data_IF_854671218619
#
_entry.id   IF_854671218619
#
_cell.length_a   1.000
_cell.length_b   1.000
_cell.length_c   1.000
_cell.angle_alpha   90.00
_cell.angle_beta   90.00
_cell.angle_gamma   90.00
#
_symmetry.space_group_name_H-M   'P 1'
#
loop_
_entity.id
_entity.type
_entity.pdbx_description
1 polymer ?
#
# COMPACT_ATOMS: atom_id res chain seq x y z
N UNK A 1 15.97 5.50 -2.37
CA UNK A 1 14.41 5.98 -1.70
C UNK A 1 13.90 6.73 -3.18
N UNK A 2 14.22 8.49 -3.86
CA UNK A 2 13.28 8.69 -4.75
C UNK A 2 13.11 8.30 -5.60
N UNK A 3 13.27 7.10 -6.28
CA UNK A 3 12.46 6.38 -7.23
C UNK A 3 11.63 5.23 -6.84
N UNK A 4 11.54 5.12 -5.86
CA UNK A 4 10.82 4.33 -5.34
C UNK A 4 9.64 4.49 -4.90
N UNK A 5 10.14 5.56 -4.29
CA UNK A 5 9.10 6.30 -2.65
C UNK A 5 8.11 7.97 -3.78
N UNK A 6 8.85 7.83 -5.20
CA UNK A 6 8.07 9.07 -5.98
C UNK A 6 6.46 9.07 -6.07
N UNK A 7 6.02 7.66 -6.52
CA UNK A 7 4.76 7.15 -7.13
C UNK A 7 3.93 7.10 -6.40
N UNK A 8 4.33 6.73 -5.01
CA UNK A 8 3.60 6.03 -3.75
C UNK A 8 3.03 6.93 -3.04
N UNK A 9 3.63 8.46 -2.85
CA UNK A 9 2.91 9.27 -2.51
C UNK A 9 1.27 9.93 -3.56
N UNK A 10 1.60 9.43 -4.70
CA UNK A 10 0.30 9.52 -6.09
C UNK A 10 -0.61 8.38 -5.94
N UNK A 11 -0.07 7.12 -5.79
CA UNK A 11 -0.74 6.16 -5.66
C UNK A 11 -1.61 6.30 -4.20
N UNK A 12 -1.21 6.26 -3.28
CA UNK A 12 -1.43 6.52 -1.91
C UNK A 12 -2.81 7.73 -2.08
N UNK A 13 -2.57 8.59 -2.65
CA UNK A 13 -3.89 9.76 -2.29
C UNK A 13 -4.80 9.56 -3.22
N UNK A 14 -4.77 8.66 -4.68
CA UNK A 14 -5.98 8.24 -5.10
C UNK A 14 -6.65 6.64 -4.14
N UNK A 15 -5.33 6.03 -3.92
CA UNK A 15 -6.65 4.98 -2.87
C UNK A 15 -7.43 5.81 -2.00
N UNK A 16 -6.89 7.01 -1.31
CA UNK A 16 -8.11 7.79 -0.18
C UNK A 16 -9.23 7.78 -1.03
N UNK A 17 -9.32 8.30 -2.08
CA UNK A 17 -10.40 9.24 -2.49
C UNK A 17 -11.11 7.44 -3.17
N UNK A 18 -10.30 6.84 -3.53
CA UNK A 18 -11.42 5.89 -4.08
C UNK A 18 -11.80 4.36 -3.12
N UNK A 19 -11.22 4.52 -2.00
CA UNK A 19 -11.76 3.70 -0.61
C UNK A 19 -13.12 4.67 -0.31
N UNK A 20 -12.73 6.13 -0.01
CA UNK A 20 -13.87 6.77 0.44
C UNK A 20 -15.20 6.69 -0.13
N UNK A 21 -14.80 6.58 -1.58
CA UNK A 21 -15.69 5.98 -2.44
C UNK A 21 -16.88 4.69 -2.63
N UNK A 22 -15.89 4.14 -2.55
CA UNK A 22 -16.18 2.38 -2.48
C UNK A 22 -17.05 1.98 -1.05
N UNK A 23 -16.79 2.95 -0.10
CA UNK A 23 -17.71 2.97 0.91
C UNK A 23 -19.40 3.00 0.93
N UNK A 24 -19.38 3.82 -0.25
CA UNK A 24 -20.85 4.61 -1.31
C UNK A 24 -21.42 3.69 -1.87
N UNK A 25 -20.46 3.30 -2.87
CA UNK A 25 -21.15 2.35 -4.20
C UNK A 25 -21.37 0.94 -4.00
N UNK A 26 -22.20 0.32 -4.66
CA UNK A 26 -22.31 -0.57 -4.45
C UNK A 26 -21.68 -1.73 -5.69
N UNK A 27 -21.06 -1.16 -6.74
CA UNK A 27 -20.44 -2.08 -7.91
C UNK A 27 -19.24 -1.49 -8.01
N UNK A 28 -17.87 -2.05 -7.89
CA UNK A 28 -16.58 -1.47 -8.03
C UNK A 28 -16.04 -2.15 -9.24
N UNK A 29 -15.75 -1.69 -10.62
CA UNK A 29 -15.02 -2.13 -11.25
C UNK A 29 -13.80 -2.99 -10.79
N UNK A 30 -13.32 -4.24 -11.78
CA UNK A 30 -11.97 -4.83 -11.22
C UNK A 30 -10.81 -3.65 -11.30
N UNK A 31 -10.73 -3.03 -12.13
CA UNK A 31 -9.73 -1.73 -11.95
C UNK A 31 -9.77 -0.89 -10.65
N UNK A 32 -10.95 -0.40 -10.45
CA UNK A 32 -10.83 0.42 -8.99
C UNK A 32 -10.81 -0.54 -7.80
N UNK A 33 -11.47 -2.04 -7.89
CA UNK A 33 -10.89 -3.06 -6.95
C UNK A 33 -9.38 -3.42 -6.87
N UNK A 34 -8.38 -3.64 -7.78
CA UNK A 34 -7.09 -3.28 -7.79
C UNK A 34 -6.33 -2.14 -7.31
N UNK A 35 -7.00 -1.24 -7.56
CA UNK A 35 -6.31 -0.02 -6.98
C UNK A 35 -6.17 0.36 -5.40
N UNK A 36 -7.54 0.17 -5.00
CA UNK A 36 -8.08 -0.38 -3.45
C UNK A 36 -7.54 -1.18 -2.76
N UNK A 37 -7.49 -2.64 -3.07
CA UNK A 37 -6.59 -3.49 -2.77
C UNK A 37 -4.62 -3.21 -2.23
N UNK A 38 -4.43 -2.75 -3.80
CA UNK A 38 -2.96 -2.18 -3.93
C UNK A 38 -2.51 -0.95 -2.52
N UNK A 39 -3.84 -0.38 -2.57
CA UNK A 39 -3.88 1.07 -1.56
C UNK A 39 -3.61 0.30 -0.06
N UNK A 40 -4.68 -0.37 0.15
CA UNK A 40 -4.31 -1.21 1.78
C UNK A 40 -2.98 -1.78 1.97
N UNK A 41 -2.52 -2.53 0.65
CA UNK A 41 -0.83 -3.64 1.28
C UNK A 41 0.00 -2.08 1.30
N UNK A 42 -0.02 -0.89 0.84
CA UNK A 42 0.87 0.33 0.77
C UNK A 42 0.70 0.73 1.86
N UNK A 43 -0.46 0.86 2.58
CA UNK A 43 -0.70 1.31 4.26
C UNK A 43 0.01 0.43 5.35
N UNK A 44 -0.72 -0.78 4.86
CA UNK A 44 0.40 -2.17 6.17
C UNK A 44 1.82 -1.93 5.79
N UNK A 45 2.08 -2.01 4.84
CA UNK A 45 4.14 -1.88 4.78
C UNK A 45 4.64 -0.52 5.28
N UNK A 46 3.90 0.11 5.59
CA UNK A 46 4.17 1.82 5.96
C UNK A 46 3.81 1.43 7.87
N UNK A 47 3.73 0.92 8.19
CA UNK A 47 3.25 0.79 9.82
C UNK A 47 4.47 0.07 10.45
N UNK A 48 5.30 0.43 11.26
CA UNK A 48 6.09 0.61 12.20
C UNK A 48 6.08 0.34 13.46
N UNK A 49 6.15 -0.85 14.21
CA UNK A 49 6.16 -0.68 15.64
C UNK A 49 7.59 0.27 16.27
N UNK A 50 6.95 1.04 17.63
CA UNK A 50 7.64 1.60 18.11
C UNK A 50 9.71 1.19 18.27
N UNK A 51 10.27 2.07 18.35
CA UNK A 51 11.74 1.87 18.55
C UNK A 51 12.32 0.26 18.03
N UNK A 52 11.72 0.06 16.97
CA UNK A 52 11.87 -0.84 16.05
C UNK A 52 12.33 -0.27 14.66
N UNK A 53 13.61 0.22 14.47
CA UNK A 53 14.34 1.12 12.61
C UNK A 53 14.51 -0.03 11.67
N UNK A 54 13.64 0.26 10.63
CA UNK A 54 14.53 -0.63 9.30
C UNK A 54 14.95 0.17 9.09
N UNK A 55 16.10 -0.69 8.38
CA UNK A 55 17.93 0.03 7.75
C UNK A 55 16.86 0.51 5.94
N UNK A 56 17.86 1.39 6.15
CA UNK A 56 17.49 1.79 4.76
C UNK A 56 17.09 1.24 3.01
N UNK A 57 18.20 -0.47 3.40
CA UNK A 57 17.94 -1.18 2.32
C UNK A 57 16.43 -2.20 2.79
N UNK A 58 16.22 -2.14 3.71
CA UNK A 58 15.05 -2.70 3.82
C UNK A 58 13.87 -2.04 3.46
N UNK A 59 13.82 -0.98 4.09
CA UNK A 59 12.56 0.56 3.60
C UNK A 59 12.22 0.24 2.02
N UNK A 60 13.87 0.42 1.43
CA UNK A 60 13.59 0.44 -0.26
C UNK A 60 12.85 -0.51 -0.82
N UNK A 61 13.69 -2.00 -0.30
CA UNK A 61 13.15 -3.33 -0.90
C UNK A 61 11.92 -3.34 -0.69
N UNK A 62 10.93 -3.19 0.68
CA UNK A 62 9.48 -3.23 1.19
C UNK A 62 8.76 -2.09 0.28
N UNK A 63 9.27 -0.96 0.18
CA UNK A 63 8.59 0.40 -1.26
C UNK A 63 8.03 -0.17 -2.49
N UNK A 64 9.90 -0.88 -2.46
CA UNK A 64 9.94 -1.09 -4.07
C UNK A 64 8.49 -2.38 -4.90
N UNK A 65 8.48 -3.44 -3.21
CA UNK A 65 7.59 -4.32 -3.90
C UNK A 65 6.09 -4.20 -3.36
N UNK A 66 5.39 -2.78 -3.05
CA UNK A 66 4.53 -2.17 -2.64
C UNK A 66 4.19 -1.62 -4.13
N UNK A 67 5.43 -1.10 -4.28
CA UNK A 67 5.09 -0.05 -5.86
C UNK A 67 4.67 -0.71 -6.80
N UNK A 68 5.37 -1.74 -7.20
CA UNK A 68 5.41 -2.52 -8.17
C UNK A 68 4.63 -3.73 -7.97
N UNK A 69 3.77 -3.79 -6.92
CA UNK A 69 2.33 -4.73 -6.57
C UNK A 69 2.53 -5.94 -6.47
N UNK A 70 3.79 -6.10 -6.49
CA UNK A 70 4.65 -7.84 -5.95
C UNK A 70 4.26 -8.22 -4.71
N UNK A 71 3.30 -7.58 -3.96
CA UNK A 71 2.53 -8.23 -2.40
C UNK A 71 1.15 -8.65 -2.87
N UNK A 72 0.96 -8.39 -3.91
CA UNK A 72 -0.63 -9.14 -4.11
C UNK A 72 -0.78 -10.14 -3.69
N UNK A 73 -0.46 -10.87 -3.77
CA UNK A 73 -0.53 -13.20 -3.29
C UNK A 73 -0.22 -12.80 -2.02
N UNK A 74 0.18 -11.80 -1.08
CA UNK A 74 0.65 -11.79 0.61
C UNK A 74 -0.85 -12.12 1.09
N UNK A 75 -1.54 -12.67 1.84
CA UNK A 75 -2.77 -12.70 2.39
C UNK A 75 -2.61 -11.25 3.62
N UNK A 76 -3.54 -9.98 3.32
CA UNK A 76 -3.81 -9.12 4.75
C UNK A 76 -3.69 -9.72 6.32
N UNK A 77 -2.96 -10.48 6.58
CA UNK A 77 -2.82 -10.91 7.72
C UNK A 77 -1.71 -11.01 8.53
N UNK A 78 -1.40 -9.66 9.00
CA UNK A 78 -0.77 -9.62 10.20
C UNK A 78 -0.82 -8.42 10.55
N UNK A 79 -1.16 -9.01 11.74
CA UNK A 79 -1.11 -8.25 12.72
C UNK A 79 0.21 -7.84 13.55
N UNK A 80 0.82 -6.72 12.96
CA UNK A 80 1.94 -5.92 13.45
C UNK A 80 1.32 -5.23 14.26
N UNK A 81 1.54 -5.96 15.87
CA UNK A 81 1.42 -4.99 16.78
C UNK A 81 2.52 -4.32 17.47
#
# INVERSE_FOLDING_TARGET
>A
MKKVAGTLKLDQAQFRELEAFAKFGSDLDAATLNVIEKGKRNVEILKQAQNDPFTVEDQVAIIFAGSKNLLREVLLKSKRI
#
